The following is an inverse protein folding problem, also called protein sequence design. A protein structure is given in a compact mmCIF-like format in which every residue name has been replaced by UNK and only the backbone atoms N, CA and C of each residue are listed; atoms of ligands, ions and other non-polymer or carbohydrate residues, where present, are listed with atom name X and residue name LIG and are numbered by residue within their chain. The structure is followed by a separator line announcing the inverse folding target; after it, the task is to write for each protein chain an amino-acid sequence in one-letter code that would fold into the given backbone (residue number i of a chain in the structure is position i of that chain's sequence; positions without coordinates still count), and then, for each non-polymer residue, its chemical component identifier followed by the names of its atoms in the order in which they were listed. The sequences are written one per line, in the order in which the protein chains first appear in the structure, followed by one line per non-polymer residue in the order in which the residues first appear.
data_IF_740893134084
#
_entry.id   IF_740893134084
#
_cell.length_a   1.000
_cell.length_b   1.000
_cell.length_c   1.000
_cell.angle_alpha   90.00
_cell.angle_beta   90.00
_cell.angle_gamma   90.00
#
_symmetry.space_group_name_H-M   'P 1'
#
loop_
_entity.id
_entity.type
_entity.pdbx_description
1 polymer ?
#
# COMPACT_ATOMS: atom_id res chain seq x y z
N UNK A 1 -19.11 -6.86 -3.53
CA UNK A 1 -18.46 -7.47 -2.30
C UNK A 1 -17.12 -6.65 -2.40
N UNK A 2 -17.17 -5.69 -0.85
CA UNK A 2 -15.87 -5.87 -0.67
C UNK A 2 -14.44 -6.24 -0.39
N UNK A 3 -13.30 -6.45 -0.90
CA UNK A 3 -12.23 -7.62 -0.68
C UNK A 3 -11.65 -7.27 0.28
N UNK A 4 -11.22 -8.22 1.25
CA UNK A 4 -10.42 -7.75 2.70
C UNK A 4 -8.75 -7.57 2.03
N UNK A 5 -8.05 -7.52 2.98
CA UNK A 5 -6.75 -7.13 2.85
C UNK A 5 -5.43 -7.89 1.88
N UNK A 6 -5.73 -9.49 2.20
CA UNK A 6 -5.24 -10.20 1.81
C UNK A 6 -5.86 -10.44 0.32
N UNK A 7 -6.75 -10.39 0.09
CA UNK A 7 -7.11 -10.68 -1.56
C UNK A 7 -6.93 -9.22 -2.19
N UNK A 8 -6.32 -8.10 -1.54
CA UNK A 8 -6.22 -7.11 -2.50
C UNK A 8 -4.81 -7.08 -2.80
N UNK A 9 -4.05 -7.34 -1.49
CA UNK A 9 -2.80 -7.51 -1.98
C UNK A 9 -2.33 -8.81 -2.86
N UNK A 10 -2.79 -9.83 -2.96
CA UNK A 10 -2.72 -11.09 -4.30
C UNK A 10 -3.14 -10.41 -5.58
N UNK A 11 -4.16 -9.77 -5.66
CA UNK A 11 -4.25 -9.08 -6.62
C UNK A 11 -3.34 -8.02 -7.33
N UNK A 12 -2.95 -7.20 -6.40
CA UNK A 12 -1.74 -6.23 -6.78
C UNK A 12 -0.45 -6.93 -7.51
N UNK A 13 0.08 -8.17 -6.36
CA UNK A 13 0.94 -8.47 -6.79
C UNK A 13 0.64 -9.57 -8.12
N UNK A 14 -0.44 -10.15 -8.66
CA UNK A 14 -0.72 -10.76 -9.90
C UNK A 14 -0.96 -9.41 -10.89
N UNK A 15 -0.98 -8.19 -10.64
CA UNK A 15 -1.38 -7.46 -11.69
C UNK A 15 0.15 -6.98 -12.08
N UNK A 16 0.83 -7.48 -10.75
CA UNK A 16 2.61 -6.72 -10.51
C UNK A 16 3.44 -7.62 -11.78
N UNK A 17 2.73 -8.79 -11.91
CA UNK A 17 4.07 -10.26 -12.49
C UNK A 17 4.55 -10.74 -11.54
N UNK A 18 4.22 -10.55 -9.87
CA UNK A 18 4.87 -10.89 -9.19
C UNK A 18 4.85 -12.31 -8.66
N UNK A 19 5.47 -13.39 -8.34
CA UNK A 19 4.73 -15.10 -7.65
C UNK A 19 3.93 -14.40 -6.74
N UNK A 20 3.02 -15.62 -6.60
CA UNK A 20 1.84 -15.59 -5.68
C UNK A 20 2.70 -16.04 -4.33
N UNK A 21 3.82 -16.94 -4.78
CA UNK A 21 4.38 -17.90 -3.46
C UNK A 21 5.64 -16.94 -2.86
N UNK A 22 6.05 -15.98 -3.59
CA UNK A 22 6.92 -15.45 -3.28
C UNK A 22 6.68 -14.67 -1.52
N UNK A 23 8.02 -14.06 -1.17
CA UNK A 23 8.09 -13.48 0.30
C UNK A 23 8.63 -12.34 -0.23
N UNK A 24 8.38 -11.10 0.31
CA UNK A 24 8.65 -9.74 0.27
C UNK A 24 10.38 -9.73 0.67
N UNK A 25 11.51 -9.39 -0.67
CA UNK A 25 12.39 -9.35 -0.13
C UNK A 25 13.27 -8.47 0.81
N UNK A 26 12.14 -7.36 1.05
CA UNK A 26 12.29 -6.62 2.49
C UNK A 26 11.03 -6.00 2.10
N UNK A 27 10.53 -5.51 4.32
CA UNK A 27 9.49 -4.54 4.30
C UNK A 27 10.25 -3.32 4.55
N UNK A 28 10.05 -2.48 4.43
CA UNK A 28 10.20 -1.21 4.93
C UNK A 28 8.97 -0.58 5.83
N UNK A 29 9.05 0.11 7.07
CA UNK A 29 8.02 1.02 7.57
C UNK A 29 8.49 2.71 7.41
N UNK A 30 7.66 3.11 6.26
CA UNK A 30 7.75 4.68 6.04
C UNK A 30 6.55 5.41 7.09
N UNK A 31 7.17 6.88 7.31
CA UNK A 31 6.06 7.61 7.60
C UNK A 31 5.45 8.18 6.37
N UNK A 32 3.91 8.37 6.70
CA UNK A 32 3.06 8.94 5.21
C UNK A 32 3.30 10.73 5.26
N UNK A 33 3.61 11.13 4.08
CA UNK A 33 3.57 12.32 3.74
C UNK A 33 2.18 12.63 2.66
N UNK A 34 1.88 14.17 2.62
CA UNK A 34 1.74 14.58 1.98
C UNK A 34 2.15 14.51 0.80
N UNK A 35 1.15 14.92 -0.67
CA UNK A 35 2.28 15.05 -1.99
C UNK A 35 2.90 16.46 -2.23
N UNK A 36 3.90 16.52 -2.72
CA UNK A 36 4.81 17.73 -2.56
C UNK A 36 4.38 18.64 -2.80
N UNK A 37 3.66 18.86 -3.79
CA UNK A 37 2.67 20.11 -4.05
C UNK A 37 1.74 20.85 -3.13
N UNK A 38 1.26 19.97 -2.32
CA UNK A 38 0.73 20.33 -1.10
C UNK A 38 1.26 20.61 0.06
N UNK A 39 3.14 20.41 -0.05
CA UNK A 39 3.93 20.67 0.96
C UNK A 39 4.76 19.94 1.38
N UNK A 40 4.70 18.34 1.09
CA UNK A 40 5.44 17.51 1.02
C UNK A 40 5.55 17.36 3.09
N UNK A 41 4.75 17.59 3.81
CA UNK A 41 4.24 17.52 5.15
C UNK A 41 3.85 16.30 5.68
N UNK A 42 4.21 15.78 6.73
CA UNK A 42 4.44 14.26 7.29
C UNK A 42 2.88 14.77 7.99
N UNK A 43 1.85 13.17 7.61
CA UNK A 43 0.61 13.23 7.76
C UNK A 43 0.49 12.99 9.33
N UNK A 44 -0.45 13.20 10.27
CA UNK A 44 -0.37 12.89 11.57
C UNK A 44 -1.86 12.55 11.42
N UNK A 45 -2.08 11.64 12.60
CA UNK A 45 -3.23 11.68 13.23
C UNK A 45 -3.98 12.21 13.98
N UNK A 46 -5.66 11.75 14.53
CA UNK A 46 -6.40 12.76 15.72
C UNK A 46 -5.24 13.36 16.96
N UNK A 47 -4.23 12.19 17.27
CA UNK A 47 -3.69 12.48 18.47
C UNK A 47 -1.99 13.31 18.32
N UNK A 48 -2.15 13.29 17.03
CA UNK A 48 -0.95 14.04 16.61
C UNK A 48 0.31 13.16 16.41
N UNK A 49 0.21 11.76 15.95
CA UNK A 49 1.17 11.12 16.15
C UNK A 49 1.20 10.56 14.22
N UNK A 50 2.46 10.72 14.38
CA UNK A 50 2.47 10.35 12.84
C UNK A 50 2.30 8.89 12.08
N UNK A 51 2.05 8.87 10.83
CA UNK A 51 1.30 7.82 10.31
C UNK A 51 2.54 6.74 9.30
N UNK A 52 2.35 5.61 10.33
CA UNK A 52 3.40 4.52 9.53
C UNK A 52 2.60 3.81 8.71
N UNK A 53 3.18 3.73 7.27
CA UNK A 53 2.96 2.58 6.17
C UNK A 53 3.80 1.64 5.95
N UNK A 54 3.54 0.66 5.49
CA UNK A 54 4.62 -0.40 5.27
C UNK A 54 4.88 -0.17 3.72
N UNK A 55 5.96 -0.67 2.73
CA UNK A 55 6.40 -0.77 1.88
C UNK A 55 7.29 -2.18 1.96
N UNK A 56 6.06 -2.63 0.65
CA UNK A 56 6.74 -4.57 0.35
C UNK A 56 7.60 -4.41 -1.09
N UNK A 57 8.94 -4.94 -0.50
CA UNK A 57 9.79 -4.97 -2.07
C UNK A 57 9.56 -6.12 -2.23
N UNK A 58 9.38 -6.13 -4.01
CA UNK A 58 10.12 -7.47 -4.67
C UNK A 58 10.21 -7.48 -5.73
N UNK A 59 10.90 -8.66 -6.67
CA UNK A 59 11.16 -8.56 -7.52
C UNK A 59 10.07 -9.59 -8.21
N UNK A 60 9.76 -8.99 -9.50
CA UNK A 60 8.34 -9.58 -10.40
C UNK A 60 9.18 -10.57 -11.63
N UNK A 61 8.35 -11.52 -12.27
CA UNK A 61 8.83 -12.37 -13.34
C UNK A 61 10.09 -11.59 -14.37
N UNK A 62 9.82 -10.43 -14.81
CA UNK A 62 10.68 -9.85 -15.56
C UNK A 62 11.87 -9.01 -15.40
N UNK A 63 11.80 -8.92 -13.71
CA UNK A 63 13.87 -9.09 -12.94
C UNK A 63 12.85 -7.58 -12.52
N UNK A 64 12.10 -6.92 -12.72
CA UNK A 64 12.15 -5.51 -12.25
C UNK A 64 11.43 -5.52 -10.36
N UNK A 65 12.11 -4.44 -10.14
CA UNK A 65 11.82 -4.18 -8.42
C UNK A 65 10.67 -3.49 -8.34
N UNK A 66 9.55 -4.15 -7.61
CA UNK A 66 8.15 -3.36 -7.77
C UNK A 66 7.96 -3.19 -5.98
N UNK A 67 7.53 -1.86 -5.54
CA UNK A 67 7.50 -2.00 -4.33
C UNK A 67 5.84 -1.79 -3.87
N UNK A 68 4.86 -2.32 -2.94
CA UNK A 68 3.51 -2.07 -3.01
C UNK A 68 3.58 -1.43 -1.94
N UNK A 69 3.18 -0.38 -1.87
CA UNK A 69 3.23 0.37 -0.61
C UNK A 69 1.70 -0.07 -0.24
N UNK A 70 1.47 0.12 1.34
CA UNK A 70 0.52 0.26 2.13
C UNK A 70 -0.59 1.31 2.16
N UNK A 71 -1.29 2.27 1.98
CA UNK A 71 -1.99 3.17 3.04
C UNK A 71 -3.60 2.43 3.41
N UNK A 72 -3.01 1.92 4.70
CA UNK A 72 -4.47 1.49 5.78
C UNK A 72 -4.39 2.37 6.73
N UNK A 73 -3.76 3.36 7.44
CA UNK A 73 -4.35 4.33 8.08
C UNK A 73 -4.87 5.16 7.15
N UNK A 74 -6.62 5.36 7.14
CA UNK A 74 -7.52 5.98 6.46
C UNK A 74 -6.66 7.77 7.30
N UNK A 75 -7.15 8.39 5.89
CA UNK A 75 -6.98 9.94 6.08
C UNK A 75 -8.29 10.39 6.46
N UNK A 76 -8.64 11.23 7.44
CA UNK A 76 -10.21 11.56 7.73
C UNK A 76 -10.09 13.06 6.46
N UNK A 77 -8.90 13.79 6.29
CA UNK A 77 -9.00 14.54 5.20
C UNK A 77 -9.35 13.89 3.81
N UNK A 78 -8.95 13.29 3.24
CA UNK A 78 -9.16 12.48 2.31
C UNK A 78 -10.26 11.29 1.95
N UNK A 79 -10.47 11.15 3.06
CA UNK A 79 -11.91 10.07 2.84
C UNK A 79 -11.39 9.07 1.84
N UNK A 80 -10.36 8.33 1.76
CA UNK A 80 -9.89 7.76 0.88
C UNK A 80 -9.80 6.25 1.65
N UNK A 81 -10.62 5.24 1.03
CA UNK A 81 -10.31 3.86 1.51
C UNK A 81 -8.90 3.30 1.34
N UNK A 82 -8.96 2.45 2.42
CA UNK A 82 -7.27 1.73 3.05
C UNK A 82 -7.02 0.91 1.45
N UNK A 83 -5.94 0.89 0.70
CA UNK A 83 -5.62 0.37 -0.14
C UNK A 83 -3.92 -0.18 -0.37
N UNK A 84 -3.52 -0.44 -1.46
CA UNK A 84 -2.27 -0.68 -1.72
C UNK A 84 -2.03 0.21 -3.29
N UNK A 85 -0.71 0.38 -3.09
CA UNK A 85 -0.51 1.34 -4.63
C UNK A 85 0.69 0.06 -5.16
N UNK A 86 0.90 0.06 -6.57
CA UNK A 86 2.12 -0.42 -7.00
C UNK A 86 3.04 0.62 -7.31
N UNK A 87 4.37 0.70 -6.72
CA UNK A 87 5.27 1.49 -7.50
C UNK A 87 6.65 0.70 -8.12
N UNK A 88 7.15 1.54 -8.83
CA UNK A 88 8.64 1.20 -9.98
C UNK A 88 9.36 1.63 -8.72
N UNK A 89 10.48 0.62 -8.29
CA UNK A 89 11.84 1.67 -7.08
C UNK A 89 12.34 2.66 -7.52
N UNK A 90 12.69 3.53 -8.96
CA UNK A 90 13.17 4.39 -9.49
C UNK A 90 12.12 5.63 -8.72
N UNK A 91 10.20 5.24 -9.10
CA UNK A 91 9.33 6.45 -8.45
C UNK A 91 9.04 5.96 -7.82
N UNK A 92 8.56 5.90 -6.24
CA UNK A 92 7.24 5.58 -5.10
C UNK A 92 6.58 6.62 -5.19
N UNK A 93 6.77 7.56 -6.15
CA UNK A 93 5.50 8.66 -5.61
C UNK A 93 4.56 8.53 -6.65
N UNK A 94 5.10 8.64 -8.16
CA UNK A 94 3.94 8.62 -9.11
C UNK A 94 4.21 7.53 -10.32
N UNK A 95 5.03 6.83 -10.18
CA UNK A 95 5.39 6.20 -11.24
C UNK A 95 4.41 4.71 -11.42
N UNK A 96 4.18 4.52 -12.32
CA UNK A 96 3.40 2.94 -12.62
C UNK A 96 4.10 2.13 -13.34
N UNK A 97 3.79 1.06 -12.96
CA UNK A 97 3.51 -0.50 -13.64
C UNK A 97 3.02 -0.94 -14.83
N UNK A 98 3.12 -1.35 -15.59
CA UNK A 98 2.47 -1.86 -16.72
C UNK A 98 1.48 -2.92 -16.36
N UNK A 99 -0.02 -2.59 -16.18
CA UNK A 99 -0.72 -3.93 -16.34
C UNK A 99 -1.63 -3.68 -14.93
N UNK A 100 -1.26 -2.75 -14.19
CA UNK A 100 -1.49 -2.57 -12.36
C UNK A 100 -2.39 -1.51 -12.56
N UNK A 101 -3.67 -1.49 -11.69
CA UNK A 101 -4.41 -0.82 -10.99
C UNK A 101 -4.09 0.49 -9.99
N UNK A 102 -4.70 1.60 -10.79
CA UNK A 102 -4.10 3.00 -9.61
C UNK A 102 -4.60 2.63 -7.90
N UNK A 103 -5.29 2.15 -7.68
CA UNK A 103 -5.53 1.87 -6.73
C UNK A 103 -6.14 0.31 -6.21
N UNK A 104 -5.33 -0.19 -4.93
CA UNK A 104 -6.15 -2.17 -4.66
C UNK A 104 -6.92 -1.34 -3.25
N UNK A 105 -8.03 -1.49 -3.68
CA UNK A 105 -9.12 -1.39 -2.23
C UNK A 105 -8.96 -2.32 -1.41
N UNK A 106 -9.61 -2.51 -0.03
CA UNK A 106 -9.76 -3.38 0.70
C UNK A 106 -10.84 -3.15 2.04
N UNK A 107 -11.46 -3.52 3.36
CA UNK A 107 -12.23 -3.32 3.68
C UNK A 107 -11.42 -3.53 4.98
N UNK A 108 -10.69 -2.20 5.74
CA UNK A 108 -10.20 -2.77 6.80
C UNK A 108 -10.94 -2.74 8.05
N UNK A 109 -11.99 -2.62 8.37
CA UNK A 109 -13.45 -2.72 9.09
C UNK A 109 -12.80 -3.86 9.30
N UNK A 110 -13.36 -4.86 8.67
CA UNK A 110 -13.42 -6.62 8.50
C UNK A 110 -12.05 -6.82 9.09
N UNK A 111 -10.82 -6.04 8.70
CA UNK A 111 -9.75 -6.97 9.31
C UNK A 111 -9.45 -6.20 10.69
N UNK A 112 -10.23 -5.07 10.53
CA UNK A 112 -9.77 -4.89 12.72
C UNK A 112 -11.00 -5.46 13.45
N UNK A 113 -12.00 -5.78 13.12
CA UNK A 113 -12.87 -6.69 13.86
C UNK A 113 -11.99 -8.40 13.77
N UNK A 114 -11.37 -9.18 12.88
CA UNK A 114 -11.02 -10.19 13.63
C UNK A 114 -9.76 -10.11 14.48
N UNK A 115 -9.39 -8.82 14.19
CA UNK A 115 -7.85 -8.68 15.57
C UNK A 115 -8.19 -8.62 17.00
N UNK A 116 -9.69 -8.16 16.71
CA UNK A 116 -10.28 -8.04 18.00
C UNK A 116 -10.88 -8.97 18.62
N UNK A 117 -11.08 -10.17 18.02
CA UNK A 117 -11.60 -11.41 18.20
C UNK A 117 -10.78 -12.33 18.48
N UNK A 118 -9.45 -12.18 18.68
CA UNK A 118 -8.54 -12.92 19.12
C UNK A 118 -8.06 -13.26 20.45
#
# INVERSE_FOLDING_TARGET
MKKNRKQAFRDAKRDAKISMMSQPIKIEHVFLKEAMYKGGHAIKDDKGNLIKTREYHFYNYTGEKIIIQEHSAGHKKDNQPAHFHIRPENNTRTGKILGTKKHYYFDVTNTYKNKLHH
#
